data_IF_499027800193
#
_entry.id   IF_499027800193
#
_cell.length_a   1.000
_cell.length_b   1.000
_cell.length_c   1.000
_cell.angle_alpha   90.00
_cell.angle_beta   90.00
_cell.angle_gamma   90.00
#
_symmetry.space_group_name_H-M   'P 1'
#
loop_
_entity.id
_entity.type
_entity.pdbx_description
1 polymer ?
#
# COMPACT_ATOMS: atom_id res chain seq x y z
N UNK A 1 18.26 3.23 -4.20
CA UNK A 1 17.19 1.77 -3.71
C UNK A 1 18.45 0.92 -2.19
N UNK A 2 17.17 0.67 -1.50
CA UNK A 2 18.20 -0.39 -0.64
C UNK A 2 17.83 -1.40 -0.28
N UNK A 3 18.04 -2.70 -0.68
CA UNK A 3 18.02 -4.10 -0.38
C UNK A 3 17.81 -4.72 1.14
N UNK A 4 17.21 -5.01 1.62
CA UNK A 4 17.77 -5.70 2.99
C UNK A 4 16.90 -6.93 3.11
N UNK A 5 17.15 -7.70 3.35
CA UNK A 5 16.79 -9.38 3.38
C UNK A 5 17.10 -10.15 4.86
N UNK A 6 15.88 -10.58 5.20
CA UNK A 6 15.47 -11.11 6.33
C UNK A 6 15.20 -12.38 6.69
N UNK A 7 15.24 -13.12 7.78
CA UNK A 7 14.89 -14.56 8.00
C UNK A 7 14.11 -15.47 7.49
N UNK A 8 12.72 -14.23 8.39
CA UNK A 8 11.65 -14.35 7.99
C UNK A 8 10.59 -13.17 8.10
N UNK A 9 8.86 -13.41 7.86
CA UNK A 9 8.63 -12.59 7.82
C UNK A 9 7.98 -11.89 9.14
N UNK A 10 8.50 -12.20 10.37
CA UNK A 10 8.39 -11.72 11.22
C UNK A 10 8.99 -10.64 12.25
N UNK A 11 10.86 -10.89 11.19
CA UNK A 11 11.67 -10.00 11.40
C UNK A 11 11.53 -8.75 10.59
N UNK A 12 10.55 -9.32 9.07
CA UNK A 12 10.55 -8.02 8.36
C UNK A 12 9.07 -7.16 8.98
N UNK A 13 8.17 -7.91 9.55
CA UNK A 13 7.26 -6.95 10.58
C UNK A 13 8.02 -6.12 11.43
N UNK A 14 8.63 -6.47 12.25
CA UNK A 14 9.15 -5.38 13.22
C UNK A 14 10.36 -4.34 12.22
N UNK A 15 10.69 -4.52 11.33
CA UNK A 15 11.69 -4.08 11.03
C UNK A 15 11.24 -2.91 10.03
N UNK A 16 9.93 -2.98 9.58
CA UNK A 16 8.69 -2.09 8.67
C UNK A 16 8.38 -1.40 9.46
N UNK A 17 7.88 -1.61 11.04
CA UNK A 17 6.81 -1.32 11.95
C UNK A 17 7.89 -0.09 12.71
N UNK A 18 9.04 -0.41 12.53
CA UNK A 18 10.10 0.31 13.34
C UNK A 18 10.53 1.77 12.48
N UNK A 19 10.58 0.75 11.03
CA UNK A 19 10.77 2.17 10.17
C UNK A 19 9.81 3.31 9.53
N UNK A 20 8.16 2.71 9.98
CA UNK A 20 7.40 3.54 9.47
C UNK A 20 7.08 4.50 11.35
N UNK A 21 7.30 3.75 12.36
CA UNK A 21 7.29 4.60 13.59
C UNK A 21 8.70 5.29 13.77
N UNK A 22 10.00 5.06 13.06
CA UNK A 22 10.34 6.23 12.99
C UNK A 22 10.49 7.29 12.54
N UNK A 23 10.02 7.59 10.99
CA UNK A 23 8.98 8.44 10.53
C UNK A 23 8.40 9.22 11.49
N UNK A 24 7.59 8.55 12.13
CA UNK A 24 6.52 9.30 13.13
C UNK A 24 7.43 10.07 14.30
N UNK A 25 7.80 9.48 15.12
CA UNK A 25 8.73 9.72 16.03
C UNK A 25 9.94 11.19 15.31
N UNK A 26 10.24 10.83 14.02
CA UNK A 26 11.14 12.30 13.75
C UNK A 26 10.22 13.49 13.20
N UNK A 27 8.71 13.04 12.75
CA UNK A 27 8.00 14.03 12.36
C UNK A 27 6.73 13.73 12.50
N UNK A 28 6.08 14.14 14.09
CA UNK A 28 5.32 13.67 14.61
C UNK A 28 3.71 14.18 13.77
N UNK A 29 3.99 15.30 12.63
CA UNK A 29 2.90 15.25 11.85
C UNK A 29 3.13 14.49 10.57
N UNK A 30 3.51 13.78 10.35
CA UNK A 30 3.76 13.01 9.17
C UNK A 30 2.70 12.55 8.53
N UNK A 31 3.35 12.38 7.18
CA UNK A 31 1.92 11.98 6.37
C UNK A 31 2.16 10.23 5.89
N UNK A 32 1.63 9.19 6.06
CA UNK A 32 1.72 8.10 5.93
C UNK A 32 0.56 7.48 4.92
N UNK A 33 1.39 6.76 3.59
CA UNK A 33 0.57 6.40 2.71
C UNK A 33 0.87 4.67 3.05
N UNK A 34 -0.58 3.94 3.10
CA UNK A 34 -0.62 2.76 3.87
C UNK A 34 -1.40 1.69 2.73
N UNK A 35 -1.49 0.69 2.92
CA UNK A 35 -1.19 -0.53 1.79
C UNK A 35 -2.38 -1.64 2.96
N UNK A 36 -2.98 -2.61 1.87
CA UNK A 36 -4.52 -3.54 2.56
C UNK A 36 -3.43 -4.96 2.18
N UNK A 37 -4.21 -5.72 2.28
CA UNK A 37 -4.00 -7.18 2.39
C UNK A 37 -2.91 -7.80 3.34
N UNK A 38 -2.19 -9.29 3.13
CA UNK A 38 -1.52 -9.78 4.21
C UNK A 38 -0.42 -9.29 4.76
N UNK A 39 0.21 -9.03 3.61
CA UNK A 39 1.93 -8.07 3.73
C UNK A 39 2.08 -7.13 4.81
N UNK A 40 1.18 -6.22 5.35
CA UNK A 40 1.85 -5.16 5.89
C UNK A 40 0.98 -5.28 7.63
N UNK A 41 0.09 -6.47 7.68
CA UNK A 41 -0.36 -7.27 9.16
C UNK A 41 0.08 -7.34 10.18
N UNK A 42 2.24 -7.50 9.72
CA UNK A 42 2.78 -7.95 10.50
C UNK A 42 3.34 -6.34 11.22
N UNK A 43 3.38 -5.35 10.43
CA UNK A 43 4.38 -4.22 10.47
C UNK A 43 3.35 -3.83 11.16
N UNK A 44 1.61 -3.56 10.74
CA UNK A 44 0.87 -3.01 11.28
C UNK A 44 0.57 -3.79 13.09
N UNK A 45 0.56 -4.69 13.55
CA UNK A 45 1.04 -5.65 14.67
C UNK A 45 2.08 -4.93 15.47
N UNK A 46 3.39 -4.40 14.95
CA UNK A 46 4.42 -4.12 15.48
C UNK A 46 3.87 -2.53 15.82
N UNK A 47 3.61 -1.71 14.82
CA UNK A 47 2.96 -0.52 14.68
C UNK A 47 2.31 -0.49 15.97
N UNK A 48 1.45 -0.73 16.39
CA UNK A 48 0.54 -1.51 17.85
C UNK A 48 0.99 -1.41 18.89
N UNK A 49 1.47 -2.06 18.72
CA UNK A 49 2.76 -3.12 19.98
C UNK A 49 3.94 -1.81 20.68
N UNK A 50 4.19 -0.97 19.87
CA UNK A 50 5.23 0.39 19.71
C UNK A 50 4.19 1.80 20.21
N UNK A 51 2.87 1.82 20.36
CA UNK A 51 2.16 2.49 20.90
C UNK A 51 1.56 2.00 21.82
N UNK A 52 0.84 0.56 22.06
CA UNK A 52 1.12 0.43 23.20
C UNK A 52 1.91 0.83 24.72
N UNK A 53 3.25 0.32 24.09
CA UNK A 53 4.47 0.63 25.02
C UNK A 53 4.93 2.50 24.97
N UNK A 54 4.17 3.07 24.70
CA UNK A 54 4.26 4.66 24.40
C UNK A 54 5.45 5.19 23.49
N UNK A 55 5.92 4.35 22.87
CA UNK A 55 7.05 5.11 21.92
C UNK A 55 6.66 5.70 20.89
N UNK A 56 5.58 5.60 20.41
CA UNK A 56 5.28 6.17 19.16
C UNK A 56 3.42 7.31 19.58
N UNK A 57 3.29 8.41 19.31
CA UNK A 57 2.17 9.23 19.30
C UNK A 57 1.56 9.27 17.78
N UNK A 58 0.66 8.92 17.23
CA UNK A 58 -0.51 8.82 16.32
C UNK A 58 -1.19 10.04 15.88
N UNK A 59 -1.14 10.86 17.39
CA UNK A 59 -2.23 11.94 17.14
C UNK A 59 -2.27 13.23 16.60
N UNK A 60 -0.95 13.30 15.74
CA UNK A 60 -0.70 14.27 14.65
C UNK A 60 -0.78 13.77 13.39
N UNK A 61 -0.60 12.59 13.43
CA UNK A 61 -0.59 11.80 12.10
C UNK A 61 -1.66 11.81 10.99
N UNK A 62 -1.80 11.72 9.72
CA UNK A 62 -2.47 11.85 8.70
C UNK A 62 -2.32 10.32 7.65
N UNK A 63 -3.16 9.96 7.54
CA UNK A 63 -2.92 8.71 6.12
C UNK A 63 -3.96 8.89 5.23
N UNK A 64 -3.61 8.25 4.43
CA UNK A 64 -3.76 8.12 2.64
C UNK A 64 -3.60 6.59 2.41
N UNK A 65 -4.89 5.75 2.45
CA UNK A 65 -5.07 4.24 1.88
C UNK A 65 -4.92 4.54 0.55
N UNK A 66 -4.31 3.56 -0.34
CA UNK A 66 -3.68 3.20 -1.95
C UNK A 66 -4.83 3.08 -2.88
N UNK A 67 -6.43 2.07 -2.15
CA UNK A 67 -6.77 1.86 -2.84
C UNK A 67 -8.45 1.35 -1.82
N UNK A 68 -9.31 1.79 -2.58
CA UNK A 68 -10.61 0.63 -2.24
C UNK A 68 -11.50 0.34 -3.58
N UNK A 69 -12.32 -0.94 -3.24
CA UNK A 69 -13.13 -1.52 -3.51
C UNK A 69 -14.43 -0.51 -4.06
N UNK A 70 -14.62 -0.63 -5.74
CA UNK A 70 -15.99 0.36 -6.05
C UNK A 70 -17.17 -0.85 -5.50
N UNK A 71 -18.49 -0.40 -5.19
CA UNK A 71 -19.86 -0.70 -4.84
C UNK A 71 -19.97 -1.85 -3.93
N UNK A 72 -18.80 -1.39 -3.01
CA UNK A 72 -18.81 -2.27 -1.36
C UNK A 72 -19.01 -1.18 -0.08
N UNK A 73 -19.55 -1.88 0.06
CA UNK A 73 -20.20 -1.13 1.46
C UNK A 73 -19.15 -0.73 3.04
N UNK A 74 -18.66 0.41 3.03
CA UNK A 74 -17.36 1.03 3.69
C UNK A 74 -17.41 -0.21 5.14
N UNK A 75 -18.47 -0.67 5.69
CA UNK A 75 -18.35 -1.54 7.05
C UNK A 75 -18.49 -3.13 5.97
N UNK A 76 -18.73 -3.76 4.53
CA UNK A 76 -18.40 -4.92 4.45
C UNK A 76 -16.88 -5.47 4.97
N UNK A 77 -17.01 -6.82 5.15
CA UNK A 77 -15.85 -7.02 6.04
C UNK A 77 -14.29 -6.87 5.09
N UNK A 78 -14.95 -7.10 3.65
CA UNK A 78 -13.66 -7.25 2.83
C UNK A 78 -13.50 -5.86 2.28
N UNK A 79 -14.32 -4.78 2.86
CA UNK A 79 -13.51 -3.17 2.70
C UNK A 79 -12.16 -3.12 3.28
N UNK A 80 -11.44 -2.32 2.28
CA UNK A 80 -10.26 -1.98 2.81
C UNK A 80 -10.53 -0.98 3.79
N UNK A 81 -11.27 -0.03 4.11
CA UNK A 81 -11.57 0.57 5.05
C UNK A 81 -12.05 -0.32 6.54
N UNK A 82 -12.76 -0.91 6.33
CA UNK A 82 -13.11 -2.11 7.62
C UNK A 82 -12.30 -2.34 7.72
N UNK A 83 -11.42 -3.53 6.64
CA UNK A 83 -9.87 -3.33 7.21
C UNK A 83 -8.44 -2.93 8.19
N UNK A 84 -8.47 -1.68 7.61
CA UNK A 84 -7.81 -0.83 8.35
C UNK A 84 -7.90 -0.48 9.16
N UNK A 85 -9.00 -0.20 9.70
CA UNK A 85 -9.67 -0.02 11.14
C UNK A 85 -9.36 -1.18 11.89
N UNK A 86 -10.17 -2.46 11.62
CA UNK A 86 -9.77 -3.70 12.54
C UNK A 86 -8.48 -4.04 12.64
N UNK A 87 -7.53 -3.58 11.72
CA UNK A 87 -6.17 -4.10 11.55
C UNK A 87 -5.13 -3.12 12.33
N UNK A 88 -5.47 -1.64 12.15
CA UNK A 88 -4.34 -0.39 12.79
C UNK A 88 -5.13 0.41 13.61
N UNK A 89 -6.31 0.91 13.19
CA UNK A 89 -6.82 2.18 13.50
C UNK A 89 -7.58 2.16 14.51
N UNK A 90 -8.53 1.34 14.85
CA UNK A 90 -8.73 1.35 16.27
C UNK A 90 -8.00 0.65 17.65
N UNK A 91 -6.65 0.21 17.04
CA UNK A 91 -5.91 -0.13 18.25
C UNK A 91 -4.38 1.18 18.17
N UNK A 92 -4.82 2.36 17.68
CA UNK A 92 -4.08 3.71 17.89
C UNK A 92 -4.64 4.71 17.86
N UNK A 93 -4.30 6.06 18.58
CA UNK A 93 -4.18 7.30 18.77
C UNK A 93 -5.08 8.68 17.91
N UNK A 94 -4.78 7.85 16.31
CA UNK A 94 -5.04 8.51 15.15
C UNK A 94 -6.44 9.13 15.48
N UNK A 95 -6.92 10.37 14.99
CA UNK A 95 -7.99 10.92 14.59
C UNK A 95 -8.52 10.68 13.71
N UNK A 96 -9.87 10.15 13.56
CA UNK A 96 -10.58 9.73 12.51
C UNK A 96 -10.61 10.95 11.11
N UNK A 97 -10.93 12.61 11.10
CA UNK A 97 -10.55 13.09 10.51
C UNK A 97 -9.52 13.07 9.94
N UNK A 98 -8.06 12.49 10.00
CA UNK A 98 -6.82 12.47 9.54
C UNK A 98 -6.67 10.53 8.71
N UNK A 99 -7.48 10.37 9.21
CA UNK A 99 -8.01 8.89 8.27
C UNK A 99 -8.50 8.72 6.62
N UNK A 100 -7.91 8.40 5.84
CA UNK A 100 -7.95 9.18 4.30
C UNK A 100 -8.14 7.88 3.33
N UNK A 101 -9.29 7.82 2.61
CA UNK A 101 -9.74 6.72 1.63
C UNK A 101 -10.22 7.67 0.44
N UNK A 102 -9.83 6.47 -0.65
CA UNK A 102 -10.48 7.03 -1.79
C UNK A 102 -12.02 6.31 -1.99
N UNK A 103 -12.93 6.80 -1.55
CA UNK A 103 -14.26 6.66 -2.39
C UNK A 103 -14.50 5.90 -3.25
N UNK A 104 -14.83 4.45 -3.24
CA UNK A 104 -15.28 3.73 -4.19
C UNK A 104 -16.91 3.82 -4.42
N UNK A 105 -17.53 4.14 -3.62
CA UNK A 105 -19.19 4.28 -3.73
C UNK A 105 -19.44 6.36 -4.33
N UNK A 106 -18.46 7.10 -4.45
CA UNK A 106 -18.74 8.12 -5.35
C UNK A 106 -19.56 8.08 -6.08
N UNK A 107 -20.76 9.30 -6.37
CA UNK A 107 -21.64 9.19 -7.36
C UNK A 107 -20.28 9.14 -8.58
N UNK A 108 -19.38 10.34 -8.57
CA UNK A 108 -18.68 10.38 -10.02
C UNK A 108 -17.15 10.08 -9.32
N UNK A 109 -16.78 8.55 -9.64
CA UNK A 109 -15.23 8.34 -9.14
C UNK A 109 -14.10 9.20 -9.57
N UNK A 110 -14.22 9.86 -11.13
CA UNK A 110 -13.75 10.58 -11.27
C UNK A 110 -13.04 12.18 -10.56
N UNK A 111 -13.85 12.23 -9.96
CA UNK A 111 -14.09 13.65 -9.33
C UNK A 111 -13.56 13.51 -7.99
N UNK A 112 -13.79 11.73 -7.53
CA UNK A 112 -13.60 11.75 -5.81
C UNK A 112 -12.01 11.88 -6.18
N UNK A 113 -11.62 10.98 -7.69
CA UNK A 113 -9.82 10.68 -7.50
C UNK A 113 -9.18 11.96 -7.50
N UNK A 114 -9.35 13.12 -8.56
CA UNK A 114 -9.39 14.31 -8.23
C UNK A 114 -8.84 15.00 -6.78
N UNK A 115 -10.28 15.21 -6.00
CA UNK A 115 -10.56 15.43 -4.85
C UNK A 115 -9.34 15.06 -3.84
N UNK A 116 -8.85 13.27 -4.02
CA UNK A 116 -8.44 12.78 -3.17
C UNK A 116 -6.43 13.25 -3.76
N UNK A 117 -6.36 12.95 -4.59
CA UNK A 117 -5.17 14.12 -5.36
C UNK A 117 -4.76 15.40 -4.68
N UNK A 118 -5.73 16.47 -4.36
CA UNK A 118 -5.78 17.36 -3.99
C UNK A 118 -5.62 17.23 -2.29
N UNK A 119 -6.29 16.57 -1.72
CA UNK A 119 -6.53 16.17 -0.45
C UNK A 119 -5.03 16.00 0.06
N UNK A 120 -3.89 15.19 -0.33
CA UNK A 120 -2.68 14.84 -0.39
C UNK A 120 -1.71 15.74 -0.36
N UNK A 121 -2.02 16.52 -1.30
CA UNK A 121 -1.47 17.81 -2.19
C UNK A 121 -1.45 19.12 -0.84
N UNK A 122 -2.23 18.75 -0.26
CA UNK A 122 -2.83 19.76 0.91
C UNK A 122 -1.84 19.32 1.98
N UNK A 123 -1.90 18.17 2.74
CA UNK A 123 -1.55 17.41 3.39
C UNK A 123 0.54 17.73 3.01
N UNK A 124 0.69 18.15 2.21
CA UNK A 124 1.92 18.30 1.81
C UNK A 124 2.64 17.29 1.03
N UNK A 125 1.60 16.48 0.57
CA UNK A 125 2.22 14.67 -0.08
C UNK A 125 2.92 13.88 1.23
N UNK A 126 3.03 12.90 0.35
CA UNK A 126 3.08 11.50 1.32
C UNK A 126 4.55 11.26 1.83
N UNK A 127 4.85 11.69 2.97
CA UNK A 127 6.33 11.22 3.84
C UNK A 127 6.74 9.89 3.20
N UNK A 128 6.08 8.84 3.41
CA UNK A 128 6.42 7.43 3.51
C UNK A 128 5.15 6.66 2.76
N UNK A 129 5.27 6.16 2.04
CA UNK A 129 4.16 5.14 1.42
C UNK A 129 4.80 3.87 1.41
N UNK A 130 4.25 3.03 1.97
CA UNK A 130 3.89 1.65 2.11
C UNK A 130 3.59 0.80 1.15
N UNK A 131 4.14 -0.34 0.39
CA UNK A 131 3.90 -1.15 -0.90
C UNK A 131 4.08 -2.62 -0.56
N UNK A 132 2.83 -3.39 -0.63
CA UNK A 132 3.47 -4.70 -1.30
C UNK A 132 3.66 -4.64 -2.69
N UNK A 133 3.77 -5.78 -3.48
CA UNK A 133 3.83 -5.90 -4.69
C UNK A 133 3.41 -7.16 -5.12
N UNK A 134 2.72 -6.99 -6.43
CA UNK A 134 2.07 -8.40 -6.99
C UNK A 134 3.04 -9.34 -7.73
N UNK A 135 2.71 -10.71 -8.09
CA UNK A 135 3.64 -11.83 -8.36
C UNK A 135 4.11 -11.03 -9.82
N UNK A 136 3.24 -10.35 -10.56
CA UNK A 136 3.40 -9.68 -11.62
C UNK A 136 4.14 -8.29 -12.05
N UNK A 137 4.19 -8.07 -10.85
CA UNK A 137 4.99 -6.80 -10.57
C UNK A 137 4.03 -4.92 -10.52
N UNK A 138 2.71 -5.70 -10.25
CA UNK A 138 1.55 -4.70 -10.18
C UNK A 138 2.19 -3.91 -8.54
N UNK A 139 1.64 -2.78 -8.45
CA UNK A 139 1.79 -1.91 -6.87
C UNK A 139 0.64 -1.30 -6.88
N UNK A 140 -0.14 -1.08 -5.68
CA UNK A 140 -1.69 -0.85 -5.78
C UNK A 140 -2.55 -2.26 -6.73
N UNK A 141 -3.60 -1.43 -7.52
CA UNK A 141 -4.33 -1.92 -8.31
C UNK A 141 -3.76 -1.19 -9.70
N UNK A 142 -2.36 -0.97 -10.00
CA UNK A 142 -2.04 -0.77 -11.05
C UNK A 142 -0.91 -2.14 -11.89
N UNK A 143 -2.27 -2.98 -12.50
CA UNK A 143 -1.83 -3.90 -13.45
C UNK A 143 -0.39 -3.75 -15.01
N UNK A 144 0.08 -4.83 -14.76
CA UNK A 144 0.64 -4.53 -16.45
C UNK A 144 -0.29 -4.15 -17.13
N UNK A 145 0.24 -3.01 -17.97
CA UNK A 145 -0.33 -2.30 -19.14
C UNK A 145 0.74 -1.59 -20.09
N UNK A 146 -0.20 -0.94 -20.69
CA UNK A 146 0.52 -0.48 -22.36
C UNK A 146 1.15 0.95 -21.45
N UNK A 147 0.85 1.67 -20.34
CA UNK A 147 0.80 2.60 -19.99
C UNK A 147 1.01 2.86 -18.20
N UNK A 148 1.92 3.77 -17.81
CA UNK A 148 1.89 4.47 -16.45
C UNK A 148 0.65 5.15 -16.37
N UNK A 149 -0.38 4.60 -15.38
CA UNK A 149 -1.41 5.87 -14.99
C UNK A 149 -0.61 6.90 -14.18
N UNK A 150 -1.11 7.97 -14.14
CA UNK A 150 -0.39 9.01 -13.47
C UNK A 150 -0.79 9.33 -12.26
N UNK A 151 -2.60 9.48 -11.86
CA UNK A 151 -2.81 9.91 -11.33
C UNK A 151 -4.02 8.49 -10.52
N UNK A 152 -4.43 8.98 -9.33
CA UNK A 152 -5.65 8.55 -8.55
C UNK A 152 -6.70 8.30 -9.74
N UNK A 153 -7.50 6.55 -9.86
CA UNK A 153 -8.40 5.97 -10.94
C UNK A 153 -9.01 5.55 -10.74
N UNK A 154 -10.03 5.08 -11.35
CA UNK A 154 -10.59 3.81 -11.43
C UNK A 154 -10.18 2.59 -12.50
N UNK A 155 -9.66 1.58 -12.04
CA UNK A 155 -9.56 0.11 -12.83
C UNK A 155 -10.76 -0.56 -12.82
N UNK A 156 -10.51 -1.56 -14.02
CA UNK A 156 -11.08 -2.38 -13.88
C UNK A 156 -10.15 -3.94 -13.47
N UNK A 157 -10.83 -4.43 -12.42
CA UNK A 157 -10.13 -5.25 -12.10
C UNK A 157 -9.70 -6.91 -12.74
N UNK A 158 -8.67 -7.19 -13.01
CA UNK A 158 -7.94 -8.73 -13.86
C UNK A 158 -8.62 -9.40 -12.82
N UNK A 159 -9.38 -10.65 -13.59
CA UNK A 159 -9.43 -12.01 -13.33
C UNK A 159 -8.68 -12.90 -12.69
N UNK A 160 -8.10 -12.75 -12.72
CA UNK A 160 -6.91 -13.24 -11.98
C UNK A 160 -7.16 -12.58 -11.08
N UNK A 161 -6.75 -11.07 -10.53
CA UNK A 161 -7.17 -10.23 -9.00
C UNK A 161 -8.45 -11.10 -8.41
N UNK A 162 -10.00 -10.76 -9.14
CA UNK A 162 -10.49 -11.70 -8.77
C UNK A 162 -10.78 -12.33 -8.17
N UNK A 163 -10.13 -13.55 -9.10
CA UNK A 163 -10.05 -14.87 -8.30
C UNK A 163 -9.23 -14.98 -7.01
N UNK A 164 -8.16 -14.31 -7.10
CA UNK A 164 -7.14 -14.45 -6.25
C UNK A 164 -8.12 -13.80 -4.50
N UNK A 165 -9.13 -13.17 -4.58
CA UNK A 165 -9.40 -12.70 -3.76
C UNK A 165 -11.02 -13.33 -3.28
N UNK A 166 -11.11 -13.86 -4.48
CA UNK A 166 -12.59 -14.83 -3.78
C UNK A 166 -12.47 -15.42 -2.84
N UNK A 167 -11.50 -15.43 -2.33
CA UNK A 167 -11.03 -16.25 -0.69
C UNK A 167 -11.35 -15.76 0.20
N UNK A 168 -12.17 -14.29 -0.10
CA UNK A 168 -11.48 -13.62 1.40
C UNK A 168 -13.98 -13.38 0.68
N UNK A 169 -14.67 -13.76 -0.41
CA UNK A 169 -16.17 -13.33 -0.61
C UNK A 169 -16.64 -14.85 -0.37
N UNK A 170 -17.89 -15.08 -0.17
CA UNK A 170 -18.59 -15.65 -0.51
C UNK A 170 -18.80 -17.12 -1.49
N UNK A 171 -18.75 -15.97 -2.49
CA UNK A 171 -18.52 -16.51 -3.73
C UNK A 171 -17.52 -15.45 -4.59
N UNK A 172 -17.16 -16.15 -6.10
CA UNK A 172 -16.55 -15.05 -7.06
C UNK A 172 -17.42 -14.21 -7.40
N UNK A 173 -18.84 -13.89 -7.65
CA UNK A 173 -19.91 -13.01 -8.29
C UNK A 173 -19.92 -11.63 -7.41
N UNK A 174 -19.42 -12.56 -6.04
CA UNK A 174 -19.60 -11.48 -4.95
C UNK A 174 -18.33 -10.63 -5.23
N UNK A 175 -17.48 -10.45 -5.27
CA UNK A 175 -15.93 -9.77 -5.71
C UNK A 175 -16.24 -8.61 -6.72
N UNK A 176 -16.23 -7.37 -6.15
CA UNK A 176 -15.88 -6.39 -7.07
C UNK A 176 -15.19 -6.32 -7.95
N UNK A 177 -15.82 -5.58 -9.43
CA UNK A 177 -15.05 -5.81 -10.63
C UNK A 177 -14.48 -4.25 -10.90
N UNK A 178 -14.41 -3.80 -10.09
CA UNK A 178 -13.51 -2.74 -10.24
C UNK A 178 -13.23 -1.77 -8.89
N UNK A 179 -12.11 -1.31 -8.98
CA UNK A 179 -11.30 -0.35 -7.76
C UNK A 179 -11.01 1.20 -7.94
N UNK A 180 -10.88 1.84 -6.93
CA UNK A 180 -10.26 2.81 -7.32
C UNK A 180 -9.15 2.74 -6.63
N UNK A 181 -7.65 3.30 -6.73
CA UNK A 181 -6.68 3.22 -6.79
C UNK A 181 -5.87 4.27 -7.30
N UNK A 182 -4.60 4.77 -6.11
CA UNK A 182 -3.75 6.11 -6.01
C UNK A 182 -2.62 5.29 -7.47
N UNK A 183 -2.47 5.77 -8.55
CA UNK A 183 -1.90 6.25 -9.37
C UNK A 183 -0.17 6.26 -9.31
N UNK A 184 0.70 5.72 -10.40
CA UNK A 184 2.02 5.21 -10.13
C UNK A 184 2.79 6.43 -10.08
N UNK A 185 2.13 7.91 -10.91
CA UNK A 185 2.88 8.91 -10.40
C UNK A 185 2.14 9.79 -9.05
N UNK A 186 1.19 9.46 -8.64
CA UNK A 186 0.85 9.80 -7.08
C UNK A 186 1.98 8.95 -6.44
N UNK A 187 1.98 7.53 -6.51
CA UNK A 187 3.03 7.14 -5.49
C UNK A 187 4.42 7.22 -5.45
N UNK A 188 5.12 7.54 -7.45
CA UNK A 188 6.04 8.50 -7.18
C UNK A 188 6.45 9.36 -6.53
N UNK A 189 5.41 10.53 -6.12
CA UNK A 189 5.74 12.18 -5.41
C UNK A 189 5.62 11.37 -4.04
N UNK A 190 5.42 10.29 -3.75
CA UNK A 190 5.97 10.14 -2.01
C UNK A 190 7.58 10.44 -1.61
N UNK A 191 7.84 10.93 -0.50
CA UNK A 191 9.29 11.29 -0.37
C UNK A 191 9.93 9.98 0.15
N UNK A 192 9.55 8.99 0.38
CA UNK A 192 10.52 7.47 0.42
C UNK A 192 9.12 6.28 -0.03
N UNK A 193 9.63 5.66 -0.24
CA UNK A 193 9.01 3.91 -0.65
C UNK A 193 9.55 3.13 0.39
N UNK A 194 8.90 2.72 1.06
CA UNK A 194 8.96 1.14 1.84
C UNK A 194 8.10 -0.07 1.05
N UNK A 195 8.94 -1.09 0.25
CA UNK A 195 8.23 -2.21 -0.46
C UNK A 195 8.39 -3.21 0.68
N UNK A 196 7.41 -3.87 0.84
CA UNK A 196 7.62 -5.57 1.77
C UNK A 196 7.72 -6.56 0.58
N UNK A 197 7.97 -7.80 0.45
CA UNK A 197 7.92 -9.13 -0.29
C UNK A 197 8.32 -10.13 0.32
N UNK A 198 7.16 -11.31 0.33
CA UNK A 198 7.16 -12.51 1.08
C UNK A 198 7.15 -13.41 -0.18
N UNK A 199 7.78 -14.31 -0.13
CA UNK A 199 7.67 -15.50 -0.57
C UNK A 199 8.21 -15.63 -2.31
N UNK A 200 8.66 -16.88 -2.50
CA UNK A 200 9.17 -17.03 -3.26
C UNK A 200 8.63 -16.87 -5.09
N UNK A 201 7.08 -16.63 -4.69
CA UNK A 201 6.35 -16.55 -5.69
C UNK A 201 6.31 -14.65 -6.26
N UNK A 202 7.19 -14.27 -5.17
CA UNK A 202 7.65 -12.43 -5.52
C UNK A 202 8.81 -12.40 -6.28
N UNK A 203 9.95 -13.58 -6.36
CA UNK A 203 11.49 -13.30 -6.58
C UNK A 203 11.26 -12.45 -8.53
N UNK A 204 10.52 -13.55 -8.93
CA UNK A 204 10.88 -12.96 -10.58
C UNK A 204 10.39 -11.01 -10.47
N UNK A 205 9.33 -11.05 -9.74
CA UNK A 205 8.78 -9.01 -9.74
C UNK A 205 9.94 -8.66 -8.85
N UNK A 206 10.48 -9.09 -7.89
CA UNK A 206 11.63 -8.19 -7.60
C UNK A 206 12.78 -7.94 -8.02
N UNK A 207 12.78 -9.26 -9.15
CA UNK A 207 14.39 -9.02 -9.87
C UNK A 207 13.66 -7.95 -10.97
N UNK A 208 12.69 -8.05 -11.93
CA UNK A 208 12.34 -7.18 -12.63
C UNK A 208 12.33 -5.61 -12.38
N UNK A 209 12.27 -5.73 -10.71
CA UNK A 209 11.85 -4.51 -10.14
C UNK A 209 13.60 -3.90 -10.04
N UNK A 210 14.43 -4.78 -9.89
CA UNK A 210 15.58 -4.19 -9.38
C UNK A 210 16.52 -4.04 -10.46
N UNK A 211 16.74 -4.98 -11.42
CA UNK A 211 17.47 -5.11 -12.96
C UNK A 211 17.29 -5.22 -13.84
N UNK A 212 15.47 -4.95 -14.14
CA UNK A 212 15.09 -5.73 -15.32
C UNK A 212 14.94 -3.85 -16.06
N UNK A 213 14.40 -3.44 -17.28
CA UNK A 213 13.91 -2.51 -17.58
C UNK A 213 12.22 -2.12 -17.14
N UNK A 214 12.76 -0.88 -16.99
CA UNK A 214 11.78 0.43 -16.68
C UNK A 214 10.41 0.20 -17.36
N UNK A 215 9.29 -0.53 -17.38
CA UNK A 215 8.42 -0.51 -18.24
C UNK A 215 6.60 -0.83 -17.57
N UNK A 216 5.94 -0.11 -18.22
CA UNK A 216 4.77 -0.58 -17.55
C UNK A 216 4.35 -1.78 -17.41
N UNK A 217 4.49 -2.77 -18.22
CA UNK A 217 4.28 -4.28 -18.01
C UNK A 217 5.17 -4.71 -16.65
N UNK A 218 5.67 -4.29 -16.23
CA UNK A 218 5.96 -4.47 -14.56
C UNK A 218 5.55 -2.98 -13.91
N UNK A 219 4.80 -2.60 -13.67
CA UNK A 219 4.83 -1.11 -13.10
C UNK A 219 5.82 -0.81 -12.08
N UNK A 220 5.82 -1.60 -10.93
CA UNK A 220 6.77 -1.77 -9.97
C UNK A 220 8.42 -1.15 -10.61
N UNK A 221 8.72 -1.42 -11.11
CA UNK A 221 9.95 -1.13 -12.22
C UNK A 221 10.28 0.34 -12.38
N UNK A 222 8.99 1.25 -12.17
CA UNK A 222 9.55 2.59 -12.71
C UNK A 222 10.03 3.29 -11.08
N UNK A 223 10.15 2.55 -10.37
CA UNK A 223 10.64 3.15 -8.60
C UNK A 223 12.16 2.42 -8.75
N UNK A 224 12.75 2.06 -9.72
CA UNK A 224 14.33 2.45 -10.34
C UNK A 224 14.58 4.02 -10.19
N UNK A 225 13.52 4.52 -10.94
CA UNK A 225 14.00 5.91 -10.62
C UNK A 225 13.52 6.98 -9.56
N UNK A 226 12.75 6.62 -8.52
CA UNK A 226 12.42 6.76 -7.18
C UNK A 226 14.18 7.18 -6.74
N UNK A 227 14.18 8.36 -5.94
CA UNK A 227 15.69 8.72 -4.93
C UNK A 227 15.56 7.68 -3.61
N UNK A 228 14.32 7.62 -3.30
CA UNK A 228 14.59 6.98 -1.59
C UNK A 228 13.65 5.50 -1.31
N UNK A 229 14.32 4.79 -1.85
CA UNK A 229 12.84 2.94 -1.85
C UNK A 229 14.20 2.34 -1.34
N UNK A 230 13.36 1.61 0.14
CA UNK A 230 13.75 0.12 0.83
C UNK A 230 12.89 -0.82 0.34
N UNK A 231 13.38 -1.96 -0.02
CA UNK A 231 12.89 -2.93 -0.05
C UNK A 231 13.43 -4.17 1.02
N UNK A 232 12.16 -4.52 2.13
CA UNK A 232 12.48 -5.59 2.96
C UNK A 232 11.91 -7.12 2.21
N UNK A 233 12.59 -7.57 1.93
CA UNK A 233 12.46 -8.69 1.42
C UNK A 233 12.94 -10.18 2.58
N UNK A 234 12.29 -11.25 2.71
CA UNK A 234 12.29 -12.58 2.94
C UNK A 234 13.01 -12.92 2.02
N UNK A 235 14.16 -14.68 2.50
CA UNK A 235 15.20 -15.31 1.25
C UNK A 235 14.27 -15.51 -0.18
N UNK A 236 12.98 -16.21 0.18
CA UNK A 236 12.01 -16.39 -0.88
C UNK A 236 11.73 -15.58 -2.08
N UNK A 237 11.53 -14.48 -1.66
CA UNK A 237 11.24 -12.96 -1.94
C UNK A 237 12.94 -12.41 -2.87
N UNK A 238 13.74 -13.10 -2.27
CA UNK A 238 15.33 -12.44 -2.33
C UNK A 238 15.60 -13.90 -3.24
N UNK A 239 15.45 -14.57 -3.75
CA UNK A 239 15.89 -16.05 -4.27
C UNK A 239 16.18 -15.84 -5.54
N UNK A 240 16.01 -14.94 -6.37
CA UNK A 240 16.93 -14.32 -7.62
C UNK A 240 17.92 -13.29 -7.39
N UNK A 241 18.16 -12.84 -6.43
CA UNK A 241 18.83 -11.36 -6.73
C UNK A 241 20.81 -11.93 -6.41
#
# INVERSE_FOLDING_TARGET
>A
MNVLVYDNEEQIGIAAGNYMCGQVQAKPDSVLGLATGATPLKPYGHMIKLYEQGAVDFSKVTTFNLDEYCKLDVNDINSYHRFMHDNLFNHINIPEENINFLNGNAEDPEDECKAYEEKIKKAGGIDIQLLGIGSNGHIAFNEPSDSFQRWSHVVALKESTIKDNSRFFKSIDEVPTHAVTMGIGSIMQAKRILIIAIGENKAKAIKQLIDGDVTPQCPASVLQFHTDVTLMLDKGAASLL
#
